data_IF_970694603986
#
_entry.id   IF_970694603986
#
_cell.length_a   1.000
_cell.length_b   1.000
_cell.length_c   1.000
_cell.angle_alpha   90.00
_cell.angle_beta   90.00
_cell.angle_gamma   90.00
#
_symmetry.space_group_name_H-M   'P 1'
#
loop_
_entity.id
_entity.type
_entity.pdbx_description
1 polymer ?
#
# COMPACT_ATOMS: atom_id res chain seq x y z
N UNK A 1 -20.73 14.96 10.14
CA UNK A 1 -20.16 14.86 11.42
C UNK A 1 -18.83 14.55 10.92
N UNK A 2 -18.22 15.47 12.09
CA UNK A 2 -16.60 15.75 11.24
C UNK A 2 -15.87 14.63 12.01
N UNK A 3 -14.48 14.17 11.20
CA UNK A 3 -13.70 12.57 11.47
C UNK A 3 -13.23 13.14 12.67
N UNK A 4 -13.33 11.73 13.38
CA UNK A 4 -12.43 11.97 14.80
C UNK A 4 -11.11 12.57 14.23
N UNK A 5 -10.23 13.16 15.34
CA UNK A 5 -8.54 14.11 14.74
C UNK A 5 -8.04 13.45 16.36
N UNK A 6 -6.64 12.51 16.29
CA UNK A 6 -6.46 12.10 17.21
C UNK A 6 -4.76 12.69 17.27
N UNK A 7 -3.84 13.28 18.02
CA UNK A 7 -2.66 13.75 18.22
C UNK A 7 -1.79 12.84 18.79
N UNK A 8 -1.02 11.81 17.73
CA UNK A 8 -0.32 10.61 18.48
C UNK A 8 1.43 11.28 18.40
N UNK A 9 1.88 10.45 19.58
CA UNK A 9 3.20 10.68 19.94
C UNK A 9 3.88 9.63 19.41
N UNK A 10 5.12 9.88 18.74
CA UNK A 10 5.89 8.99 17.87
C UNK A 10 6.44 7.84 19.08
N UNK A 11 5.93 7.91 20.17
CA UNK A 11 6.09 6.97 21.05
C UNK A 11 5.04 5.90 21.21
N UNK A 12 3.78 5.87 20.61
CA UNK A 12 2.36 5.52 20.65
C UNK A 12 2.04 4.52 19.23
N UNK A 13 3.10 5.42 18.58
CA UNK A 13 2.71 5.32 17.12
C UNK A 13 2.69 3.84 16.78
N UNK A 14 3.90 3.11 17.16
CA UNK A 14 3.98 1.67 17.07
C UNK A 14 2.42 1.02 17.49
N UNK A 15 2.60 0.72 18.47
CA UNK A 15 1.75 0.29 19.18
C UNK A 15 0.24 0.72 18.48
N UNK A 16 -0.27 1.88 18.16
CA UNK A 16 -1.17 2.43 17.44
C UNK A 16 -1.14 1.66 15.68
N UNK A 17 -0.01 1.48 15.04
CA UNK A 17 -0.46 1.19 13.98
C UNK A 17 -0.24 -0.21 13.60
N UNK A 18 -0.07 -1.12 14.86
CA UNK A 18 -0.05 -2.90 15.38
C UNK A 18 -1.59 -3.08 15.62
N UNK A 19 -2.43 -1.91 16.83
CA UNK A 19 -3.60 -2.26 16.79
C UNK A 19 -4.87 -1.97 15.50
N UNK A 20 -4.33 -0.69 14.62
CA UNK A 20 -4.72 -0.75 13.42
C UNK A 20 -4.84 -2.08 12.30
N UNK A 21 -3.77 -2.37 12.72
CA UNK A 21 -3.29 -3.58 11.37
C UNK A 21 -4.17 -4.73 11.84
N UNK A 22 -4.70 -4.34 13.02
CA UNK A 22 -5.42 -6.01 14.03
C UNK A 22 -6.78 -6.04 13.38
N UNK A 23 -7.28 -4.53 13.39
CA UNK A 23 -8.65 -4.14 13.13
C UNK A 23 -8.75 -4.19 10.95
N UNK A 24 -7.75 -4.48 10.44
CA UNK A 24 -7.56 -4.08 9.44
C UNK A 24 -8.36 -5.46 8.58
N UNK A 25 -8.40 -6.67 9.02
CA UNK A 25 -9.44 -7.56 8.46
C UNK A 25 -11.02 -7.00 8.93
N UNK A 26 -11.25 -6.14 9.88
CA UNK A 26 -12.85 -5.84 10.30
C UNK A 26 -12.75 -4.70 9.06
N UNK A 27 -11.53 -3.98 8.69
CA UNK A 27 -11.84 -2.75 7.82
C UNK A 27 -11.80 -3.82 6.07
N UNK A 28 -11.21 -4.58 5.90
CA UNK A 28 -11.17 -5.34 4.73
C UNK A 28 -12.99 -5.63 3.97
N UNK A 29 -13.41 -5.92 4.72
CA UNK A 29 -15.17 -6.26 4.59
C UNK A 29 -15.71 -4.55 4.12
N UNK A 30 -15.60 -3.35 4.40
CA UNK A 30 -15.19 -2.44 4.20
C UNK A 30 -14.51 -1.27 3.61
N UNK A 31 -13.70 -1.51 3.00
CA UNK A 31 -12.11 -1.36 2.79
C UNK A 31 -12.57 0.24 2.49
N UNK A 32 -13.55 0.25 1.02
CA UNK A 32 -14.46 1.79 0.21
C UNK A 32 -15.13 2.49 0.92
N UNK A 33 -15.12 2.36 1.78
CA UNK A 33 -15.50 3.57 3.10
C UNK A 33 -14.68 4.36 4.10
N UNK A 34 -13.63 3.02 4.14
CA UNK A 34 -12.33 3.99 5.04
C UNK A 34 -11.39 4.48 4.49
N UNK A 35 -10.75 5.87 4.83
CA UNK A 35 -9.96 6.68 4.51
C UNK A 35 -8.71 6.80 5.34
N UNK A 36 -7.49 6.97 5.25
CA UNK A 36 -6.93 7.14 6.96
C UNK A 36 -5.59 8.29 6.18
N UNK A 37 -6.30 9.35 6.24
CA UNK A 37 -5.30 10.35 6.11
C UNK A 37 -4.18 11.08 7.42
N UNK A 38 -3.24 10.33 7.34
CA UNK A 38 -1.82 10.83 8.28
C UNK A 38 -1.66 12.54 7.89
N UNK A 39 -1.15 13.51 9.10
CA UNK A 39 -0.69 15.31 8.92
C UNK A 39 0.53 14.74 9.74
N UNK A 40 1.43 15.34 9.05
CA UNK A 40 3.15 15.34 9.59
C UNK A 40 2.87 16.75 10.08
N UNK A 41 3.01 17.05 11.21
CA UNK A 41 2.20 18.83 11.65
C UNK A 41 3.90 19.50 12.25
N UNK A 42 4.43 20.13 11.76
CA UNK A 42 5.68 20.84 12.05
C UNK A 42 4.80 21.91 12.96
N UNK A 43 5.80 21.39 14.34
CA UNK A 43 5.25 22.58 15.41
C UNK A 43 5.82 23.71 16.08
N UNK A 44 6.71 24.18 14.82
CA UNK A 44 7.73 25.09 14.67
C UNK A 44 7.57 25.75 13.25
N UNK A 45 6.46 25.40 12.71
CA UNK A 45 5.93 26.36 11.65
C UNK A 45 6.24 28.05 11.61
N UNK A 46 5.83 28.62 12.61
CA UNK A 46 5.82 29.73 13.22
C UNK A 46 6.71 30.45 14.08
N UNK A 47 7.71 29.10 14.50
CA UNK A 47 8.85 29.26 15.09
C UNK A 47 10.00 29.41 14.55
N UNK A 48 11.06 29.23 15.93
CA UNK A 48 12.26 29.28 15.84
C UNK A 48 12.77 27.94 14.97
N UNK A 49 12.88 27.61 13.75
CA UNK A 49 12.72 26.56 13.28
C UNK A 49 14.54 25.72 13.51
N UNK A 50 14.18 24.48 14.09
CA UNK A 50 14.97 23.91 15.16
C UNK A 50 14.92 22.53 13.67
N UNK A 51 16.58 22.42 13.34
CA UNK A 51 16.73 21.24 11.85
C UNK A 51 16.79 20.16 11.83
N UNK A 52 16.51 19.44 12.79
CA UNK A 52 16.05 18.18 13.07
C UNK A 52 14.50 17.62 13.10
N UNK A 53 13.37 18.79 13.52
CA UNK A 53 12.45 17.87 13.06
C UNK A 53 11.75 18.02 12.00
N UNK A 54 12.34 18.99 11.04
CA UNK A 54 12.43 19.10 9.36
C UNK A 54 12.71 18.10 8.88
N UNK A 55 14.25 17.41 9.69
CA UNK A 55 14.77 16.57 9.12
C UNK A 55 14.23 15.57 7.99
N UNK A 56 14.34 14.73 7.04
CA UNK A 56 14.27 13.73 6.42
C UNK A 56 14.23 12.73 6.75
N UNK A 57 15.21 12.50 7.94
CA UNK A 57 15.74 11.35 8.98
C UNK A 57 14.34 10.81 9.73
N UNK A 58 14.08 12.24 10.30
CA UNK A 58 12.57 12.52 11.42
C UNK A 58 11.64 12.27 10.60
N UNK A 59 11.05 12.68 9.55
CA UNK A 59 10.06 12.32 8.73
C UNK A 59 9.82 10.64 8.67
N UNK A 60 11.15 10.22 8.18
CA UNK A 60 10.93 8.83 7.83
C UNK A 60 10.46 7.74 8.89
N UNK A 61 11.13 8.66 10.28
CA UNK A 61 11.03 7.54 11.26
C UNK A 61 9.58 8.01 12.11
N UNK A 62 8.74 9.15 11.60
CA UNK A 62 7.42 9.31 11.69
C UNK A 62 6.62 8.25 10.72
N UNK A 63 7.06 7.85 9.34
CA UNK A 63 6.40 7.50 8.59
C UNK A 63 6.52 5.58 8.66
N UNK A 64 7.82 5.55 9.51
CA UNK A 64 8.26 3.73 9.36
C UNK A 64 7.02 3.09 9.81
N UNK A 65 6.34 3.40 11.03
CA UNK A 65 5.39 2.66 11.80
C UNK A 65 4.34 1.97 10.59
N UNK A 66 4.07 3.01 9.72
CA UNK A 66 2.88 2.92 9.07
C UNK A 66 3.47 2.10 7.70
N UNK A 67 4.27 2.18 7.61
CA UNK A 67 4.85 1.41 6.25
C UNK A 67 5.33 -0.12 6.39
N UNK A 68 5.37 -0.54 7.66
CA UNK A 68 5.65 -1.18 8.36
C UNK A 68 4.18 -2.08 8.77
N UNK A 69 3.09 -1.93 9.25
CA UNK A 69 1.84 -2.70 10.18
C UNK A 69 0.79 -2.29 8.86
N UNK A 70 0.60 -1.17 8.17
CA UNK A 70 -0.42 -0.88 7.59
C UNK A 70 -0.43 -1.16 6.10
N UNK A 71 0.39 -2.07 5.58
CA UNK A 71 0.49 -2.60 4.17
C UNK A 71 -1.07 -3.16 3.66
N UNK A 72 -1.75 -3.03 2.91
CA UNK A 72 -2.41 -3.24 2.08
C UNK A 72 -3.90 -2.58 2.14
N UNK A 73 -3.19 -1.04 2.69
CA UNK A 73 -4.35 0.09 2.81
C UNK A 73 -4.78 1.02 2.06
N UNK A 74 -5.97 0.78 0.73
CA UNK A 74 -5.95 1.10 -0.54
C UNK A 74 -6.03 2.44 -0.50
N UNK A 75 -6.81 3.64 0.34
CA UNK A 75 -7.76 4.69 0.77
C UNK A 75 -6.39 5.73 1.54
N UNK A 76 -4.78 5.67 1.57
CA UNK A 76 -4.12 5.85 2.61
C UNK A 76 -3.39 7.09 1.82
N UNK A 77 -3.67 8.10 2.55
CA UNK A 77 -2.95 9.75 2.56
C UNK A 77 -1.91 10.55 3.47
N UNK A 78 -0.72 10.56 3.37
CA UNK A 78 0.27 11.43 3.85
C UNK A 78 0.28 12.86 3.39
N UNK A 79 0.02 13.87 4.21
CA UNK A 79 0.46 15.01 3.46
C UNK A 79 1.05 15.96 5.23
N UNK A 80 1.25 16.97 4.81
CA UNK A 80 1.31 18.05 5.52
C UNK A 80 3.22 18.33 5.90
N UNK A 81 4.09 18.44 6.82
CA UNK A 81 5.42 18.61 7.05
C UNK A 81 6.11 17.27 6.79
N UNK A 82 5.96 17.11 5.92
CA UNK A 82 6.75 15.56 4.79
C UNK A 82 7.03 16.01 3.40
N UNK A 83 8.20 15.47 2.99
CA UNK A 83 8.79 15.40 1.98
C UNK A 83 7.93 14.98 0.54
N UNK A 84 7.53 15.82 -0.35
CA UNK A 84 6.89 14.83 -1.42
C UNK A 84 7.02 13.80 -1.97
N UNK A 85 8.11 13.60 -2.38
CA UNK A 85 8.65 12.20 -2.80
C UNK A 85 9.10 10.65 -1.45
N UNK A 86 9.17 11.30 -0.15
CA UNK A 86 8.78 10.64 0.93
C UNK A 86 7.74 9.91 1.10
N UNK A 87 6.72 11.10 1.14
CA UNK A 87 5.01 10.70 0.78
C UNK A 87 4.78 9.81 -0.27
N UNK A 88 5.08 10.07 -1.38
CA UNK A 88 5.20 9.00 -2.11
C UNK A 88 5.59 8.01 -2.14
N UNK A 89 6.54 7.55 -2.04
CA UNK A 89 7.15 6.57 -1.41
C UNK A 89 6.89 5.31 -0.39
N UNK A 90 5.85 6.23 0.52
CA UNK A 90 5.20 6.00 1.87
C UNK A 90 3.89 5.42 1.20
N UNK A 91 3.21 6.10 0.40
CA UNK A 91 2.06 5.78 0.30
C UNK A 91 1.90 4.64 -0.78
N UNK A 92 3.27 4.77 -1.94
CA UNK A 92 3.07 3.48 -2.74
C UNK A 92 3.28 2.50 -1.92
N UNK A 93 4.08 2.22 -1.02
CA UNK A 93 4.44 0.97 0.39
C UNK A 93 3.26 0.01 1.00
N UNK A 94 2.14 1.42 1.13
CA UNK A 94 1.26 0.86 2.37
C UNK A 94 -0.28 0.46 1.66
N UNK A 95 -0.12 1.60 0.61
CA UNK A 95 -1.39 1.04 -0.78
C UNK A 95 -1.20 -0.46 -1.27
N UNK A 96 0.37 -0.92 -1.02
CA UNK A 96 0.51 -2.50 -1.74
C UNK A 96 0.41 -3.06 -1.13
N UNK A 97 -0.74 -4.19 -1.66
CA UNK A 97 -0.85 -5.69 -1.39
C UNK A 97 0.04 -6.65 -0.07
N UNK A 98 -0.58 -6.95 0.87
CA UNK A 98 0.05 -7.74 1.91
C UNK A 98 0.87 -9.39 1.17
N UNK A 99 2.30 -9.88 1.53
CA UNK A 99 2.27 -11.16 0.72
C UNK A 99 1.66 -11.94 1.06
N UNK A 100 0.56 -11.77 1.98
CA UNK A 100 -0.65 -13.12 2.40
C UNK A 100 -1.70 -12.91 0.83
N UNK A 101 -1.52 -11.92 0.62
CA UNK A 101 -2.49 -11.76 -0.39
C UNK A 101 -1.92 -12.09 -1.83
N UNK A 102 -0.64 -13.02 -2.06
CA UNK A 102 -0.38 -13.41 -3.27
C UNK A 102 -1.46 -14.75 -3.60
N UNK A 103 -1.92 -15.73 -2.50
CA UNK A 103 -2.68 -16.92 -2.84
C UNK A 103 -3.76 -16.11 -2.66
N UNK A 104 -4.54 -15.22 -2.73
CA UNK A 104 -5.60 -14.40 -3.27
C UNK A 104 -5.85 -13.69 -4.70
N UNK A 105 -4.66 -12.89 -5.00
CA UNK A 105 -4.22 -13.05 -5.99
C UNK A 105 -4.23 -13.94 -7.20
N UNK A 106 -3.26 -14.69 -6.88
CA UNK A 106 -3.51 -16.27 -7.66
C UNK A 106 -4.75 -16.87 -7.59
N UNK A 107 -5.93 -16.95 -7.26
CA UNK A 107 -6.65 -17.29 -7.02
C UNK A 107 -7.38 -16.64 -8.24
N UNK A 108 -7.49 -15.54 -7.22
CA UNK A 108 -7.70 -14.16 -8.62
C UNK A 108 -7.37 -14.59 -9.96
N UNK A 109 -6.46 -14.86 -10.05
CA UNK A 109 -5.97 -15.30 -11.42
C UNK A 109 -6.33 -16.23 -11.96
N UNK A 110 -6.46 -17.21 -11.46
CA UNK A 110 -6.56 -18.55 -11.59
C UNK A 110 -8.00 -18.53 -12.25
N UNK A 111 -9.02 -17.85 -11.38
CA UNK A 111 -10.22 -17.40 -11.58
C UNK A 111 -10.36 -16.55 -13.39
N UNK A 112 -9.76 -15.47 -13.45
CA UNK A 112 -9.93 -14.48 -14.56
C UNK A 112 -9.67 -15.55 -15.55
N UNK A 113 -8.51 -15.91 -15.26
CA UNK A 113 -8.38 -17.13 -16.83
C UNK A 113 -9.27 -17.88 -16.98
N UNK A 114 -9.91 -18.72 -16.16
CA UNK A 114 -10.93 -19.56 -16.32
C UNK A 114 -12.04 -18.96 -16.83
N UNK A 115 -12.40 -18.03 -16.04
CA UNK A 115 -13.68 -16.77 -16.84
C UNK A 115 -13.34 -16.52 -18.07
N UNK A 116 -12.24 -16.26 -19.10
CA UNK A 116 -11.94 -15.85 -20.29
C UNK A 116 -12.06 -16.72 -21.09
N UNK A 117 -11.02 -17.81 -20.36
CA UNK A 117 -11.38 -19.79 -21.42
C UNK A 117 -12.58 -20.08 -21.49
N UNK A 118 -13.45 -19.71 -20.68
CA UNK A 118 -15.54 -19.95 -20.72
C UNK A 118 -15.73 -18.97 -21.88
N UNK A 119 -15.65 -17.80 -21.40
CA UNK A 119 -16.01 -17.03 -22.44
C UNK A 119 -16.06 -17.21 -23.83
N UNK A 120 -14.88 -17.56 -24.21
CA UNK A 120 -14.20 -17.84 -25.39
C UNK A 120 -14.40 -18.89 -25.94
N UNK A 121 -15.07 -20.06 -25.30
CA UNK A 121 -15.47 -21.40 -25.60
C UNK A 121 -16.77 -20.62 -26.22
N UNK A 122 -17.56 -20.23 -25.25
CA UNK A 122 -19.11 -19.70 -25.19
C UNK A 122 -19.16 -18.70 -26.88
N UNK A 123 -17.83 -18.24 -27.00
CA UNK A 123 -18.21 -17.12 -28.02
C UNK A 123 -17.97 -15.68 -27.72
N UNK A 124 -18.24 -15.47 -26.50
CA UNK A 124 -17.83 -14.44 -26.17
C UNK A 124 -16.64 -13.69 -25.86
N UNK A 125 -16.39 -13.01 -27.13
CA UNK A 125 -14.75 -12.62 -27.78
C UNK A 125 -14.79 -11.04 -26.57
N UNK A 126 -15.77 -10.28 -26.51
CA UNK A 126 -15.78 -9.43 -26.10
C UNK A 126 -15.06 -9.53 -24.44
N UNK A 127 -15.89 -10.49 -23.57
CA UNK A 127 -16.16 -10.97 -22.09
C UNK A 127 -14.80 -11.55 -21.78
N UNK A 128 -14.60 -12.49 -22.76
CA UNK A 128 -13.18 -12.85 -22.79
C UNK A 128 -11.64 -12.37 -22.58
N UNK A 129 -11.68 -11.08 -23.66
CA UNK A 129 -10.73 -9.82 -23.50
C UNK A 129 -10.24 -9.38 -22.40
N UNK A 130 -11.88 -9.12 -21.96
CA UNK A 130 -11.85 -7.99 -21.32
C UNK A 130 -11.20 -8.32 -19.84
N UNK A 131 -11.80 -10.34 -19.29
CA UNK A 131 -11.22 -11.15 -18.29
C UNK A 131 -9.61 -11.24 -18.45
N UNK A 132 -9.29 -11.75 -19.65
CA UNK A 132 -7.61 -11.89 -19.82
C UNK A 132 -6.71 -10.17 -20.08
N UNK A 133 -7.66 -9.37 -19.87
CA UNK A 133 -6.56 -8.15 -19.94
C UNK A 133 -6.51 -7.37 -18.42
N UNK A 134 -7.96 -7.59 -17.63
CA UNK A 134 -7.74 -7.92 -16.20
C UNK A 134 -7.01 -8.56 -15.23
N UNK A 135 -6.66 -10.22 -15.72
CA UNK A 135 -5.88 -11.13 -15.42
C UNK A 135 -3.96 -10.53 -15.47
N UNK A 136 -3.86 -9.66 -16.98
CA UNK A 136 -2.27 -9.15 -17.69
C UNK A 136 -2.17 -8.10 -16.82
N UNK A 137 -3.25 -7.38 -15.99
CA UNK A 137 -2.89 -5.90 -15.06
C UNK A 137 -2.33 -6.31 -13.46
N UNK A 138 -3.29 -7.59 -12.84
CA UNK A 138 -2.89 -7.84 -11.94
C UNK A 138 -1.45 -8.46 -11.82
N UNK A 139 -0.79 -9.67 -13.37
CA UNK A 139 0.06 -9.95 -12.83
C UNK A 139 1.29 -8.57 -13.05
N UNK A 140 1.26 -7.75 -14.00
CA UNK A 140 2.01 -6.94 -14.27
C UNK A 140 2.06 -5.84 -12.79
N UNK A 141 1.27 -5.93 -11.53
CA UNK A 141 1.23 -5.60 -10.52
C UNK A 141 2.34 -6.28 -9.71
N UNK A 142 1.80 -7.31 -9.43
CA UNK A 142 2.83 -8.53 -8.89
C UNK A 142 4.01 -8.45 -9.43
N UNK A 143 4.38 -8.46 -10.78
CA UNK A 143 5.97 -8.21 -11.24
C UNK A 143 6.46 -7.35 -11.06
N UNK A 144 5.75 -6.06 -10.76
CA UNK A 144 6.86 -4.94 -10.79
C UNK A 144 6.91 -4.45 -9.53
N UNK A 145 6.73 -5.23 -8.32
CA UNK A 145 7.67 -4.99 -7.14
C UNK A 145 7.76 -3.67 -6.63
N UNK A 146 7.58 -3.63 -5.35
CA UNK A 146 8.44 -2.17 -4.70
C UNK A 146 9.45 -1.55 -5.55
N UNK A 147 9.52 -0.26 -5.92
CA UNK A 147 10.81 0.23 -6.72
C UNK A 147 11.85 0.06 -5.37
N UNK A 148 12.45 -0.60 -5.78
CA UNK A 148 14.02 -1.19 -4.97
C UNK A 148 14.36 -2.58 -5.27
N UNK A 149 13.52 -3.23 -5.41
CA UNK A 149 13.21 -4.40 -5.54
C UNK A 149 13.60 -5.16 -7.14
N UNK A 150 14.54 -4.77 -7.67
CA UNK A 150 15.39 -5.23 -8.82
C UNK A 150 15.80 -6.71 -8.22
N UNK A 151 15.35 -8.02 -8.09
CA UNK A 151 15.88 -9.06 -8.74
C UNK A 151 16.90 -9.34 -8.71
N UNK A 152 18.10 -9.19 -7.99
CA UNK A 152 19.39 -9.77 -8.13
C UNK A 152 19.45 -10.82 -9.04
N UNK A 153 20.02 -10.96 -9.72
CA UNK A 153 19.65 -12.24 -10.78
C UNK A 153 20.52 -13.57 -10.26
N UNK A 154 19.35 -13.97 -9.89
CA UNK A 154 20.23 -15.44 -9.25
C UNK A 154 20.67 -15.91 -11.12
N UNK A 155 21.85 -16.03 -10.87
CA UNK A 155 22.91 -17.08 -12.06
C UNK A 155 22.46 -18.48 -11.31
N UNK A 156 22.04 -19.04 -12.06
CA UNK A 156 21.89 -20.63 -12.05
C UNK A 156 22.85 -20.44 -12.36
N UNK A 157 24.38 -21.03 -12.34
CA UNK A 157 25.53 -21.85 -12.68
C UNK A 157 25.03 -23.10 -12.68
N UNK A 158 24.62 -23.37 -14.04
CA UNK A 158 24.65 -25.42 -14.08
C UNK A 158 26.48 -25.79 -14.52
N UNK A 159 26.45 -26.57 -13.36
CA UNK A 159 27.55 -27.24 -13.48
C UNK A 159 26.98 -28.94 -13.78
#
# INVERSE_FOLDING_TARGET
>A
MSPPTFVLLHRDLEMFCEGLSHFQFTIEQHHEHISQIITLVDPFQNGPRTSEVSSRKFQDMLIAPYRLKLRGSPHFVAKGAISDDLAVAAMAQITWPRMGDYEIVLSELEELKAKGNESFRMGDLPLASENWSRALINMRQLMQGPPGAKLEGQTLSIE
#
